data_IF_748955749735
#
_entry.id   IF_748955749735
#
_cell.length_a   1.000
_cell.length_b   1.000
_cell.length_c   1.000
_cell.angle_alpha   90.00
_cell.angle_beta   90.00
_cell.angle_gamma   90.00
#
_symmetry.space_group_name_H-M   'P 1'
#
loop_
_entity.id
_entity.type
_entity.pdbx_description
1 polymer ?
#
# COMPACT_ATOMS: atom_id res chain seq x y z
N UNK A 1 1.83 32.51 -3.29
CA UNK A 1 2.65 31.25 -1.80
C UNK A 1 2.23 30.26 -3.05
N UNK A 2 3.45 28.87 -3.33
CA UNK A 2 3.58 28.28 -4.01
C UNK A 2 2.61 26.97 -3.79
N UNK A 3 2.24 26.20 -4.44
CA UNK A 3 1.54 24.73 -3.86
C UNK A 3 2.44 23.73 -4.10
N UNK A 4 2.48 22.93 -3.52
CA UNK A 4 2.94 21.08 -4.00
C UNK A 4 1.98 20.10 -3.64
N UNK A 5 1.87 19.36 -4.88
CA UNK A 5 0.49 18.03 -5.35
C UNK A 5 1.51 16.88 -5.63
N UNK A 6 1.95 16.19 -5.24
CA UNK A 6 1.98 14.58 -5.06
C UNK A 6 1.48 13.76 -5.59
N UNK A 7 1.36 13.15 -6.60
CA UNK A 7 0.88 12.02 -6.76
C UNK A 7 1.20 10.89 -6.49
N UNK A 8 -0.01 9.87 -5.95
CA UNK A 8 0.69 8.54 -5.09
C UNK A 8 -0.59 6.98 -5.82
N UNK A 9 0.52 6.16 -6.54
CA UNK A 9 -0.32 5.75 -7.23
C UNK A 9 0.64 4.33 -8.40
N UNK A 10 0.10 3.34 -8.50
CA UNK A 10 0.90 2.19 -9.18
C UNK A 10 0.75 2.85 -10.60
N UNK A 11 2.21 1.55 -11.34
CA UNK A 11 1.87 2.17 -13.16
C UNK A 11 0.69 1.98 -13.47
N UNK A 12 -0.07 2.63 -14.79
CA UNK A 12 -1.66 2.17 -15.37
C UNK A 12 -2.53 2.77 -14.12
N UNK A 13 -2.21 3.62 -13.21
CA UNK A 13 -3.61 3.99 -12.49
C UNK A 13 -3.95 5.43 -12.80
N UNK A 14 -3.41 6.33 -14.13
CA UNK A 14 -4.12 6.87 -14.59
C UNK A 14 -3.45 8.44 -13.65
N UNK A 15 -2.38 8.16 -13.18
CA UNK A 15 -1.49 9.63 -12.91
C UNK A 15 -0.96 10.49 -13.74
N UNK A 16 -0.38 10.55 -14.37
CA UNK A 16 0.39 11.18 -15.39
C UNK A 16 -0.50 12.25 -16.50
N UNK A 17 -1.98 11.09 -16.86
CA UNK A 17 -2.73 11.55 -17.65
C UNK A 17 -3.81 12.56 -16.56
N UNK A 18 -4.13 12.67 -15.74
CA UNK A 18 -4.90 13.40 -14.57
C UNK A 18 -3.68 14.73 -14.37
N UNK A 19 -2.55 14.65 -14.05
CA UNK A 19 -1.13 15.46 -13.53
C UNK A 19 -1.51 16.67 -14.81
N UNK A 20 -1.51 16.00 -16.23
CA UNK A 20 -1.48 16.56 -17.80
C UNK A 20 -2.56 18.17 -17.68
N UNK A 21 -3.54 16.94 -16.97
CA UNK A 21 -4.84 18.85 -17.19
C UNK A 21 -4.77 20.08 -16.20
N UNK A 22 -3.48 19.84 -15.26
CA UNK A 22 -3.52 21.07 -14.57
C UNK A 22 -1.88 21.81 -15.23
N UNK A 23 -1.61 21.02 -16.53
CA UNK A 23 0.05 21.74 -17.16
C UNK A 23 0.12 23.37 -17.07
N UNK A 24 -1.28 24.10 -17.40
CA UNK A 24 -1.03 25.58 -17.31
C UNK A 24 -0.91 26.27 -16.53
N UNK A 25 -1.18 25.25 -15.36
CA UNK A 25 -1.30 26.26 -13.91
C UNK A 25 0.43 26.06 -12.93
N UNK A 26 0.71 24.44 -13.44
CA UNK A 26 1.70 23.99 -12.38
C UNK A 26 2.58 23.38 -13.44
N UNK A 27 3.99 23.37 -13.21
CA UNK A 27 5.34 22.88 -13.22
C UNK A 27 4.89 21.24 -13.09
N UNK A 28 5.35 20.04 -13.90
CA UNK A 28 4.94 18.88 -13.72
C UNK A 28 6.31 18.43 -13.68
N UNK A 29 6.71 17.84 -12.62
CA UNK A 29 8.07 17.13 -12.40
C UNK A 29 7.69 15.77 -12.42
N UNK A 30 7.93 15.02 -13.90
CA UNK A 30 8.00 13.56 -13.93
C UNK A 30 8.73 12.99 -13.76
N UNK A 31 9.36 11.34 -13.01
CA UNK A 31 10.19 10.80 -13.12
C UNK A 31 10.62 10.36 -13.87
N UNK A 32 10.00 9.94 -14.74
CA UNK A 32 10.19 9.29 -16.78
C UNK A 32 10.52 10.14 -17.42
N UNK A 33 9.74 11.83 -17.31
CA UNK A 33 10.57 12.59 -18.07
C UNK A 33 12.15 13.23 -17.53
N UNK A 34 12.29 13.00 -16.39
CA UNK A 34 13.91 13.44 -15.83
C UNK A 34 14.74 11.62 -16.10
N UNK A 35 14.13 10.64 -16.14
CA UNK A 35 15.05 9.39 -17.00
C UNK A 35 15.17 9.39 -18.71
N UNK A 36 14.57 10.26 -18.88
CA UNK A 36 14.64 10.15 -20.69
C UNK A 36 15.61 11.72 -20.82
N UNK A 37 15.22 12.56 -19.89
CA UNK A 37 16.06 13.21 -20.23
C UNK A 37 17.82 13.40 -19.15
N UNK A 38 18.35 12.56 -18.55
CA UNK A 38 19.55 12.83 -18.09
C UNK A 38 20.34 11.40 -18.98
N UNK A 39 19.24 9.91 -19.06
CA UNK A 39 19.90 8.98 -19.41
C UNK A 39 19.47 8.56 -20.67
N UNK A 40 18.70 9.20 -21.63
CA UNK A 40 18.04 8.80 -22.46
C UNK A 40 17.40 7.52 -22.79
N UNK A 41 16.86 6.76 -21.87
CA UNK A 41 16.14 6.06 -20.97
C UNK A 41 15.37 5.80 -20.14
N UNK A 42 14.06 6.04 -20.50
CA UNK A 42 13.01 6.12 -19.45
C UNK A 42 12.54 4.67 -18.79
N UNK A 43 13.54 3.63 -19.18
CA UNK A 43 13.40 2.59 -18.50
C UNK A 43 14.73 2.15 -17.45
N UNK A 44 15.18 2.95 -17.30
CA UNK A 44 16.45 3.31 -16.76
C UNK A 44 16.06 3.11 -14.87
N UNK A 45 16.66 1.87 -14.57
CA UNK A 45 16.58 1.99 -12.69
C UNK A 45 17.37 1.94 -12.25
N UNK A 46 18.78 1.66 -12.79
CA UNK A 46 20.32 2.01 -12.09
C UNK A 46 20.58 3.13 -11.30
N UNK A 47 19.93 3.99 -12.05
CA UNK A 47 20.80 5.18 -11.33
C UNK A 47 19.27 5.79 -10.42
N UNK A 48 18.63 5.03 -9.50
CA UNK A 48 17.44 5.73 -9.08
C UNK A 48 17.80 6.57 -7.97
N UNK A 49 19.05 6.38 -7.27
CA UNK A 49 18.87 7.31 -5.74
C UNK A 49 19.60 8.65 -6.64
N UNK A 50 20.20 8.47 -7.57
CA UNK A 50 20.95 10.00 -8.05
C UNK A 50 19.77 10.86 -9.11
N UNK A 51 19.13 10.34 -9.11
CA UNK A 51 17.84 10.83 -10.10
C UNK A 51 17.14 11.45 -9.40
N UNK A 52 16.43 10.69 -8.09
CA UNK A 52 15.41 11.33 -7.13
C UNK A 52 16.22 12.67 -6.28
N UNK A 53 17.60 12.31 -6.06
CA UNK A 53 18.62 13.05 -5.57
C UNK A 53 18.13 14.63 -6.18
N UNK A 54 18.22 14.81 -7.51
CA UNK A 54 17.74 15.55 -8.64
C UNK A 54 16.54 16.11 -8.84
N UNK A 55 15.69 15.56 -8.94
CA UNK A 55 14.38 15.52 -9.12
C UNK A 55 14.13 16.30 -8.05
N UNK A 56 14.34 15.85 -6.45
CA UNK A 56 13.63 16.71 -5.20
C UNK A 56 14.55 18.15 -4.85
N UNK A 57 15.60 17.98 -5.22
CA UNK A 57 16.39 18.97 -5.36
C UNK A 57 15.94 20.16 -6.14
N UNK A 58 15.30 19.82 -7.55
CA UNK A 58 14.88 20.44 -8.95
C UNK A 58 13.21 21.17 -8.07
N UNK A 59 12.74 20.36 -7.43
CA UNK A 59 11.53 20.88 -6.83
C UNK A 59 11.33 21.75 -5.73
N UNK A 60 12.42 21.66 -5.00
CA UNK A 60 12.37 22.47 -3.73
C UNK A 60 12.82 23.93 -4.42
N UNK A 61 13.87 23.81 -5.57
CA UNK A 61 13.99 25.12 -6.01
C UNK A 61 12.94 26.17 -6.47
N UNK A 62 12.32 25.29 -7.77
CA UNK A 62 10.80 25.85 -7.95
C UNK A 62 10.10 26.75 -7.02
N UNK A 63 9.79 25.73 -5.77
CA UNK A 63 8.98 26.20 -5.26
C UNK A 63 9.58 27.34 -4.24
N UNK A 64 10.79 27.36 -4.11
CA UNK A 64 11.76 28.89 -3.55
C UNK A 64 11.33 29.78 -4.74
N UNK A 65 11.55 29.56 -5.99
CA UNK A 65 10.81 30.57 -6.86
C UNK A 65 9.22 30.42 -7.34
N UNK A 66 8.31 30.82 -6.04
CA UNK A 66 6.84 30.75 -6.33
C UNK A 66 6.08 30.02 -6.93
N UNK A 67 6.88 28.64 -7.40
CA UNK A 67 5.92 27.89 -8.81
C UNK A 67 5.17 27.10 -8.08
N UNK A 68 4.22 26.67 -8.30
CA UNK A 68 3.04 25.68 -8.25
C UNK A 68 3.85 24.43 -8.75
N UNK A 69 4.00 22.97 -8.38
CA UNK A 69 5.03 21.81 -8.62
C UNK A 69 3.75 20.80 -8.65
N UNK A 70 3.45 20.12 -9.47
CA UNK A 70 3.33 18.72 -9.70
C UNK A 70 4.11 17.36 -9.53
N UNK A 71 4.24 16.47 -8.46
CA UNK A 71 5.35 15.93 -8.33
C UNK A 71 4.40 14.21 -9.05
N UNK A 72 4.55 13.78 -10.34
CA UNK A 72 4.34 12.82 -10.99
C UNK A 72 5.64 11.55 -11.07
N UNK A 73 5.40 10.68 -10.36
CA UNK A 73 5.79 9.46 -9.82
C UNK A 73 4.79 8.60 -9.36
N UNK A 74 5.79 7.12 -9.23
CA UNK A 74 4.54 6.17 -8.11
C UNK A 74 4.78 6.67 -6.60
N UNK A 75 5.91 7.50 -5.96
CA UNK A 75 5.45 8.03 -4.72
C UNK A 75 5.16 7.04 -3.65
N UNK A 76 5.30 5.43 -3.62
CA UNK A 76 4.53 4.64 -3.04
C UNK A 76 5.01 4.77 -1.35
N UNK A 77 6.57 4.58 -1.32
CA UNK A 77 7.04 4.57 -0.10
C UNK A 77 6.83 5.74 0.93
N UNK A 78 6.19 5.41 2.39
CA UNK A 78 6.24 6.75 3.37
C UNK A 78 7.82 7.40 3.28
N UNK A 79 8.89 6.59 3.57
CA UNK A 79 10.02 7.20 4.10
C UNK A 79 10.51 8.03 2.85
N UNK A 80 10.45 7.93 1.87
CA UNK A 80 10.74 8.83 0.62
C UNK A 80 9.89 10.30 0.41
N UNK A 81 8.96 9.54 0.57
CA UNK A 81 7.63 11.01 0.64
C UNK A 81 7.99 12.18 1.68
N UNK A 82 7.80 11.28 3.16
CA UNK A 82 8.25 12.17 4.52
C UNK A 82 9.65 13.09 4.01
N UNK A 83 10.85 11.72 3.57
CA UNK A 83 12.02 12.92 3.42
C UNK A 83 11.87 14.57 2.66
N UNK A 84 11.05 13.94 1.53
CA UNK A 84 10.73 15.13 0.48
C UNK A 84 10.20 16.15 1.65
N UNK A 85 8.85 16.00 1.92
CA UNK A 85 7.62 16.73 1.99
C UNK A 85 8.18 17.72 3.55
N UNK A 86 9.49 17.08 4.62
CA UNK A 86 9.89 17.69 5.36
C UNK A 86 10.73 18.77 5.12
N UNK A 87 10.81 18.78 4.32
CA UNK A 87 12.07 20.15 3.16
C UNK A 87 11.23 21.48 2.62
N UNK A 88 9.57 20.79 2.23
CA UNK A 88 9.21 21.65 1.10
C UNK A 88 8.20 22.27 2.31
N UNK A 89 8.38 24.07 2.39
CA UNK A 89 7.21 24.72 2.83
C UNK A 89 6.47 25.60 2.25
N UNK A 90 5.69 25.12 1.75
CA UNK A 90 4.19 25.57 1.20
C UNK A 90 3.25 24.66 1.59
N UNK A 91 2.04 24.75 0.94
CA UNK A 91 0.89 24.06 1.37
C UNK A 91 0.88 22.62 0.27
N UNK A 92 1.17 21.14 0.86
CA UNK A 92 1.26 20.06 0.48
C UNK A 92 -0.05 19.18 0.19
N UNK A 93 -0.39 18.58 -1.25
CA UNK A 93 -1.30 18.10 -1.34
C UNK A 93 -1.26 16.75 -1.74
N UNK A 94 -1.41 15.52 -1.24
CA UNK A 94 -1.34 14.40 -1.80
C UNK A 94 -2.87 14.15 -2.54
N UNK A 95 -2.35 13.75 -4.43
CA UNK A 95 -3.45 12.84 -4.71
C UNK A 95 -3.03 11.73 -5.09
N UNK A 96 -4.06 10.83 -4.42
CA UNK A 96 -3.75 9.32 -4.56
C UNK A 96 -5.15 8.57 -5.27
N UNK A 97 -4.37 8.04 -6.05
CA UNK A 97 -4.50 7.12 -6.98
C UNK A 97 -5.63 5.83 -6.60
N UNK A 98 -7.18 5.95 -6.41
CA UNK A 98 -7.98 4.57 -6.12
C UNK A 98 -8.02 3.67 -7.08
N UNK A 99 -7.03 3.05 -7.76
CA UNK A 99 -7.54 2.37 -9.04
C UNK A 99 -7.12 0.85 -8.98
N UNK A 100 -8.19 -0.60 -8.69
CA UNK A 100 -7.88 -1.56 -8.60
C UNK A 100 -6.43 -2.31 -9.36
N UNK A 101 -5.60 -2.66 -8.90
CA UNK A 101 -4.28 -3.36 -9.81
C UNK A 101 -5.08 -4.10 -11.14
N UNK A 102 -5.90 -4.68 -11.13
CA UNK A 102 -6.29 -5.58 -12.20
C UNK A 102 -6.77 -4.59 -13.51
N UNK A 103 -7.49 -3.58 -13.27
CA UNK A 103 -7.91 -2.37 -14.07
C UNK A 103 -6.13 -1.56 -14.46
N UNK A 104 -5.32 -1.35 -13.49
CA UNK A 104 -3.66 -0.83 -13.77
C UNK A 104 -3.22 -1.64 -15.07
N UNK A 105 -3.35 -3.40 -14.53
CA UNK A 105 -2.69 -4.13 -15.35
C UNK A 105 -3.14 -3.64 -16.81
N UNK A 106 -4.29 -4.13 -16.94
CA UNK A 106 -5.36 -3.65 -18.12
C UNK A 106 -4.78 -2.72 -19.23
N UNK A 107 -5.03 -1.03 -18.08
CA UNK A 107 -4.27 0.01 -18.79
C UNK A 107 -2.87 -0.15 -19.12
N UNK A 108 -2.07 -0.93 -18.76
CA UNK A 108 -0.78 -0.91 -18.43
C UNK A 108 0.02 -1.54 -19.94
N UNK A 109 -1.50 -2.74 -20.49
CA UNK A 109 -1.20 -3.85 -21.13
C UNK A 109 -1.72 -2.99 -22.60
N UNK A 110 -2.50 -1.67 -22.73
CA UNK A 110 -2.79 -0.86 -23.69
C UNK A 110 -1.74 -0.10 -23.68
N UNK A 111 -0.78 0.38 -23.35
CA UNK A 111 0.55 1.34 -23.42
C UNK A 111 1.12 0.92 -24.41
N UNK A 112 1.61 1.93 -25.42
CA UNK A 112 3.42 1.45 -26.49
C UNK A 112 4.29 0.81 -25.46
N UNK A 113 4.14 1.57 -24.06
CA UNK A 113 5.47 1.03 -23.38
C UNK A 113 4.58 0.64 -21.84
N UNK A 114 4.42 -0.67 -22.20
CA UNK A 114 4.39 -1.60 -20.43
C UNK A 114 5.71 -1.91 -19.74
N UNK A 115 4.97 -1.51 -18.26
CA UNK A 115 6.01 -2.05 -17.06
C UNK A 115 5.32 -3.71 -17.05
N UNK A 116 4.72 -3.70 -17.25
CA UNK A 116 4.45 -5.63 -17.05
C UNK A 116 3.83 -5.90 -15.52
N UNK A 117 3.12 -6.78 -15.84
CA UNK A 117 2.57 -7.56 -14.38
C UNK A 117 3.32 -7.11 -13.09
N UNK A 118 4.40 -7.88 -13.42
CA UNK A 118 5.27 -8.28 -12.06
C UNK A 118 6.08 -6.80 -11.22
N UNK A 119 6.12 -6.11 -12.22
CA UNK A 119 6.20 -4.78 -12.03
C UNK A 119 5.66 -4.14 -11.14
N UNK A 120 4.06 -3.97 -11.65
CA UNK A 120 2.64 -3.40 -10.99
C UNK A 120 2.70 -4.34 -9.54
N UNK A 121 2.89 -5.54 -9.51
CA UNK A 121 2.53 -6.32 -8.37
C UNK A 121 4.04 -6.27 -7.07
N UNK A 122 5.29 -5.49 -7.47
CA UNK A 122 6.15 -5.33 -6.88
C UNK A 122 5.64 -3.90 -6.00
N UNK A 123 5.39 -2.92 -7.04
CA UNK A 123 4.56 -1.82 -6.59
C UNK A 123 3.75 -1.75 -6.01
N UNK A 124 2.64 -2.46 -6.21
CA UNK A 124 1.40 -2.81 -4.83
C UNK A 124 2.20 -3.32 -3.36
N UNK A 125 3.35 -4.08 -3.19
CA UNK A 125 4.28 -4.22 -2.09
C UNK A 125 4.90 -3.26 -1.17
N UNK A 126 5.29 -1.87 -1.90
CA UNK A 126 5.92 -1.15 -1.22
C UNK A 126 4.21 0.33 -1.60
N UNK A 127 3.51 0.03 -1.43
CA UNK A 127 2.08 1.10 -1.07
C UNK A 127 2.39 0.83 0.24
N UNK A 128 2.04 2.52 0.56
CA UNK A 128 1.61 2.96 2.07
C UNK A 128 0.62 4.12 1.36
N UNK A 129 -0.47 4.10 2.20
CA UNK A 129 -1.41 5.34 2.99
C UNK A 129 -0.51 6.22 3.27
N UNK A 130 -0.78 7.52 2.94
CA UNK A 130 -0.13 8.69 3.59
C UNK A 130 -0.68 9.05 4.99
N UNK A 131 -0.96 8.14 5.53
CA UNK A 131 -0.88 8.77 7.32
C UNK A 131 0.17 9.45 7.73
N UNK A 132 -0.53 10.56 7.79
CA UNK A 132 0.01 11.58 9.51
C UNK A 132 1.80 12.05 8.45
N UNK A 133 2.15 12.12 7.48
CA UNK A 133 3.23 12.18 6.52
C UNK A 133 3.51 13.91 6.43
N UNK A 134 2.63 14.80 7.05
CA UNK A 134 2.47 16.23 6.70
C UNK A 134 2.24 16.93 5.39
N UNK A 135 1.45 15.88 4.41
CA UNK A 135 0.26 16.70 3.92
C UNK A 135 -0.68 17.38 4.82
N UNK A 136 -1.14 18.63 4.06
CA UNK A 136 -2.12 19.41 3.98
C UNK A 136 -3.54 19.27 3.59
N UNK A 137 -4.03 18.43 2.89
CA UNK A 137 -4.47 17.96 2.01
C UNK A 137 -4.13 16.42 1.58
N UNK A 138 -5.70 15.20 1.44
CA UNK A 138 -4.97 14.28 1.05
C UNK A 138 -6.71 14.32 0.17
N UNK A 139 -6.43 13.91 -1.03
CA UNK A 139 -7.62 13.86 -2.27
C UNK A 139 -7.42 12.33 -2.94
N UNK A 140 -8.67 11.68 -2.68
CA UNK A 140 -8.52 10.38 -3.55
C UNK A 140 -9.19 10.82 -4.94
N UNK A 141 -8.25 10.33 -5.69
CA UNK A 141 -8.64 10.59 -7.22
C UNK A 141 -9.16 8.80 -8.03
N UNK A 142 -9.85 8.73 -8.26
CA UNK A 142 -10.78 7.96 -9.27
C UNK A 142 -11.18 8.01 -10.33
N UNK A 143 -9.76 7.96 -11.11
CA UNK A 143 -10.70 8.08 -12.84
C UNK A 143 -11.43 6.77 -13.87
N UNK A 144 -11.57 5.85 -12.64
CA UNK A 144 -12.04 4.94 -13.42
C UNK A 144 -13.03 3.96 -12.48
N UNK A 145 -13.94 4.92 -12.21
CA UNK A 145 -15.18 4.63 -11.10
C UNK A 145 -15.56 3.70 -11.41
N UNK A 146 -16.27 3.83 -12.28
CA UNK A 146 -17.17 2.53 -12.86
C UNK A 146 -16.86 1.31 -12.22
N UNK A 147 -15.29 1.05 -12.46
CA UNK A 147 -14.19 -0.45 -12.21
C UNK A 147 -13.86 -0.26 -10.62
N UNK A 148 -15.19 0.01 -9.69
CA UNK A 148 -14.80 0.16 -7.75
C UNK A 148 -15.18 -1.64 -7.85
N UNK A 149 -14.79 -2.46 -7.37
CA UNK A 149 -14.92 -3.90 -7.05
C UNK A 149 -15.76 -3.81 -5.46
N UNK A 150 -16.70 -4.48 -5.26
CA UNK A 150 -17.65 -4.04 -4.58
C UNK A 150 -16.86 -5.84 -3.23
N UNK A 151 -16.84 -5.36 -1.96
CA UNK A 151 -16.65 -5.87 -0.76
C UNK A 151 -16.89 -7.44 -1.36
N UNK A 152 -17.72 -7.79 -1.82
CA UNK A 152 -17.56 -9.64 -2.60
C UNK A 152 -17.03 -10.11 -2.92
N UNK A 153 -16.04 -9.36 -3.27
CA UNK A 153 -14.47 -9.77 -4.47
C UNK A 153 -13.57 -10.51 -3.73
N UNK A 154 -13.39 -10.16 -2.05
CA UNK A 154 -12.86 -11.53 -1.02
C UNK A 154 -13.32 -12.23 -1.14
N UNK A 155 -14.55 -12.69 -1.36
CA UNK A 155 -15.04 -14.27 -1.15
C UNK A 155 -14.33 -15.09 -2.65
N UNK A 156 -14.24 -14.80 -3.39
CA UNK A 156 -13.26 -15.08 -4.83
C UNK A 156 -12.07 -16.12 -4.18
N UNK A 157 -11.59 -15.37 -3.41
CA UNK A 157 -10.03 -16.16 -3.22
C UNK A 157 -10.09 -17.27 -1.76
N UNK A 158 -11.30 -17.20 -1.38
CA UNK A 158 -11.43 -18.23 -0.71
C UNK A 158 -11.72 -19.63 -0.95
N UNK A 159 -11.39 -21.13 -0.68
CA UNK A 159 -11.61 -21.94 -1.09
C UNK A 159 -10.57 -22.71 -2.41
N UNK A 160 -9.69 -22.13 -2.37
CA UNK A 160 -8.33 -22.62 -3.58
C UNK A 160 -7.36 -22.86 -2.76
N UNK A 161 -7.39 -24.38 -4.06
CA UNK A 161 -5.82 -25.01 -3.16
C UNK A 161 -4.94 -23.88 -2.28
N UNK A 162 -4.79 -22.56 -3.23
CA UNK A 162 -3.65 -21.86 -2.81
C UNK A 162 -3.87 -21.40 -1.63
N UNK A 163 -5.06 -21.58 -0.91
CA UNK A 163 -5.40 -20.91 0.24
C UNK A 163 -4.63 -21.09 1.02
N UNK A 164 -3.80 -22.21 1.57
CA UNK A 164 -3.08 -22.74 2.61
C UNK A 164 -1.85 -21.99 2.81
N UNK A 165 -1.83 -21.63 4.05
CA UNK A 165 -0.94 -20.91 4.61
C UNK A 165 0.76 -21.50 4.55
N UNK A 166 0.55 -22.85 4.30
CA UNK A 166 2.13 -23.19 4.59
C UNK A 166 2.85 -22.70 5.30
N UNK A 167 2.85 -22.40 6.64
CA UNK A 167 3.61 -21.46 7.39
C UNK A 167 3.77 -22.65 8.86
N UNK A 168 3.68 -23.61 8.92
CA UNK A 168 3.91 -24.35 10.04
C UNK A 168 5.44 -24.47 10.65
N UNK A 169 5.47 -24.14 12.13
CA UNK A 169 3.88 -24.58 13.19
C UNK A 169 3.31 -23.42 13.42
N UNK A 170 3.66 -21.90 12.52
CA UNK A 170 2.60 -20.98 12.99
C UNK A 170 1.21 -20.75 12.97
N UNK A 171 1.19 -21.47 11.14
CA UNK A 171 -0.32 -21.58 11.05
C UNK A 171 -0.22 -22.58 10.36
N UNK A 172 -1.72 -23.67 10.79
CA UNK A 172 -2.24 -25.16 10.22
C UNK A 172 -3.37 -24.62 9.30
N UNK A 173 -3.93 -23.79 9.53
CA UNK A 173 -5.25 -23.38 8.79
C UNK A 173 -5.05 -22.69 7.55
N UNK A 174 -5.88 -22.69 6.71
CA UNK A 174 -6.13 -21.88 5.36
C UNK A 174 -6.10 -20.08 5.78
N UNK A 175 -5.53 -19.73 4.77
CA UNK A 175 -5.97 -17.96 4.72
C UNK A 175 -7.14 -17.39 5.50
N UNK A 176 -7.89 -18.04 4.60
CA UNK A 176 -9.44 -17.27 4.62
C UNK A 176 -10.23 -18.28 5.70
N UNK A 177 -9.53 -19.55 6.24
CA UNK A 177 -10.21 -19.88 7.64
C UNK A 177 -9.54 -18.45 9.01
N UNK A 178 -8.56 -18.63 8.78
CA UNK A 178 -8.19 -17.59 9.86
C UNK A 178 -8.51 -16.71 9.97
N UNK A 179 -8.57 -15.69 8.57
CA UNK A 179 -9.38 -14.71 8.59
C UNK A 179 -10.79 -14.33 9.51
N UNK A 180 -11.75 -16.05 8.58
CA UNK A 180 -13.00 -15.80 9.58
C UNK A 180 -13.06 -15.99 10.73
N UNK A 181 -11.90 -17.07 11.40
CA UNK A 181 -12.08 -16.79 12.86
C UNK A 181 -11.92 -15.63 13.69
N UNK A 182 -11.08 -14.81 13.23
CA UNK A 182 -10.55 -13.52 13.45
C UNK A 182 -11.53 -12.72 13.40
N UNK A 183 -12.11 -12.40 12.54
CA UNK A 183 -13.48 -11.93 12.54
C UNK A 183 -14.59 -12.27 13.12
N UNK A 184 -14.64 -13.58 13.43
CA UNK A 184 -15.79 -14.22 14.47
C UNK A 184 -15.79 -13.52 15.85
N UNK A 185 -14.40 -13.93 16.28
CA UNK A 185 -14.21 -13.61 17.52
C UNK A 185 -14.71 -12.16 17.51
N UNK A 186 -14.51 -10.74 16.93
CA UNK A 186 -14.26 -9.63 16.85
C UNK A 186 -15.70 -9.29 17.16
N UNK A 187 -16.39 -10.08 16.44
CA UNK A 187 -18.20 -10.18 16.61
C UNK A 187 -18.59 -10.83 17.56
N UNK A 188 -18.42 -11.47 18.31
CA UNK A 188 -18.61 -12.26 19.47
C UNK A 188 -18.75 -11.11 20.40
N UNK A 189 -17.03 -10.62 20.35
CA UNK A 189 -16.74 -9.55 21.36
C UNK A 189 -17.50 -8.31 21.48
N UNK A 190 -18.52 -8.03 20.22
CA UNK A 190 -18.78 -7.07 19.35
C UNK A 190 -17.75 -6.02 19.76
N UNK A 191 -17.09 -6.06 18.78
CA UNK A 191 -15.61 -4.88 18.30
C UNK A 191 -16.93 -4.19 17.19
N UNK A 192 -15.82 -2.75 17.11
CA UNK A 192 -16.53 -1.78 16.25
C UNK A 192 -16.65 -2.72 14.91
N UNK A 193 -17.39 -2.12 14.02
CA UNK A 193 -17.81 -2.80 12.44
C UNK A 193 -15.67 -2.65 12.03
N UNK A 194 -15.47 -1.29 11.82
CA UNK A 194 -14.12 -0.70 11.63
C UNK A 194 -13.28 -1.78 11.90
N UNK A 195 -12.71 -2.15 13.08
CA UNK A 195 -12.12 -3.44 13.80
C UNK A 195 -12.44 -4.71 12.76
N UNK A 196 -13.85 -5.24 13.14
CA UNK A 196 -14.13 -6.41 12.71
C UNK A 196 -13.92 -6.51 11.10
N UNK A 197 -13.83 -5.21 10.70
CA UNK A 197 -13.71 -5.15 9.07
C UNK A 197 -11.91 -5.67 8.84
N UNK A 198 -10.92 -5.10 9.29
CA UNK A 198 -9.90 -5.14 9.05
C UNK A 198 -9.29 -6.54 9.65
N UNK A 199 -10.08 -7.47 10.74
CA UNK A 199 -10.30 -8.38 11.13
C UNK A 199 -10.14 -9.64 10.08
N UNK A 200 -11.09 -9.19 9.17
CA UNK A 200 -11.44 -9.77 8.24
C UNK A 200 -10.71 -9.89 7.04
N UNK A 201 -9.83 -8.71 6.91
CA UNK A 201 -9.18 -8.65 5.85
C UNK A 201 -7.47 -8.60 5.70
N UNK A 202 -7.20 -8.84 7.08
CA UNK A 202 -5.49 -8.03 7.26
C UNK A 202 -5.04 -8.95 6.38
N UNK A 203 -5.31 -10.35 6.56
CA UNK A 203 -4.25 -11.15 5.16
C UNK A 203 -4.33 -11.72 4.12
N UNK A 204 -5.73 -11.03 3.47
CA UNK A 204 -5.97 -11.04 1.68
C UNK A 204 -4.61 -10.93 0.90
N UNK A 205 -4.15 -9.64 1.40
CA UNK A 205 -2.36 -9.70 0.66
C UNK A 205 -1.50 -11.30 0.62
N UNK A 206 -2.05 -12.21 1.52
CA UNK A 206 -1.36 -13.41 1.30
C UNK A 206 -1.18 -13.73 0.12
N UNK A 207 -2.26 -14.20 -0.31
CA UNK A 207 -2.22 -14.61 -1.80
C UNK A 207 -1.87 -13.80 -2.53
N UNK A 208 -1.26 -13.27 -2.94
CA UNK A 208 -0.35 -12.24 -3.56
C UNK A 208 1.13 -12.29 -3.89
N UNK A 209 1.78 -12.65 -2.57
CA UNK A 209 2.82 -12.62 -1.65
C UNK A 209 3.58 -13.53 -1.14
N UNK A 210 2.76 -14.78 -1.34
CA UNK A 210 3.31 -16.16 -0.71
C UNK A 210 4.14 -16.62 -1.77
N UNK A 211 5.30 -17.11 -1.18
CA UNK A 211 7.08 -17.16 -1.54
C UNK A 211 7.47 -18.42 -0.77
N UNK A 212 8.29 -19.30 -1.52
CA UNK A 212 9.16 -20.53 -0.91
C UNK A 212 10.90 -19.90 -1.39
N UNK A 213 10.84 -18.24 -0.97
CA UNK A 213 12.11 -17.92 -1.00
C UNK A 213 12.14 -16.70 0.33
N UNK A 214 13.31 -16.73 0.79
CA UNK A 214 13.33 -15.49 2.19
C UNK A 214 13.76 -14.02 1.35
N UNK A 215 13.75 -12.70 1.72
CA UNK A 215 14.02 -11.76 1.27
C UNK A 215 16.07 -12.09 0.96
N UNK A 216 16.56 -13.18 0.60
CA UNK A 216 18.26 -13.24 0.65
C UNK A 216 17.95 -13.54 -1.00
N UNK A 217 16.35 -14.74 -1.22
CA UNK A 217 16.21 -15.02 -2.36
C UNK A 217 16.74 -16.93 -2.30
N UNK A 218 17.35 -17.36 -1.42
CA UNK A 218 17.15 -18.51 -0.83
C UNK A 218 16.08 -19.58 -0.55
N UNK A 219 16.30 -20.56 -0.95
CA UNK A 219 14.79 -21.33 -0.84
C UNK A 219 14.63 -21.64 0.25
N UNK A 220 13.19 -21.91 0.93
CA UNK A 220 12.83 -22.08 2.39
C UNK A 220 11.54 -22.77 1.88
N UNK A 221 11.82 -23.91 3.57
CA UNK A 221 10.52 -25.02 3.70
C UNK A 221 8.97 -24.43 3.84
N UNK A 222 9.52 -23.31 4.49
CA UNK A 222 8.02 -22.59 5.18
C UNK A 222 7.49 -21.31 3.80
N UNK A 223 6.50 -21.31 3.22
CA UNK A 223 6.23 -19.85 2.90
C UNK A 223 6.29 -18.82 3.50
N UNK A 224 6.60 -17.78 3.01
CA UNK A 224 6.97 -16.14 3.58
C UNK A 224 5.58 -15.23 2.84
N UNK A 225 5.21 -14.25 3.53
CA UNK A 225 4.36 -13.38 2.83
C UNK A 225 5.07 -11.90 3.16
N UNK A 226 6.10 -11.69 2.44
CA UNK A 226 7.00 -10.30 3.00
C UNK A 226 5.63 -9.05 2.39
N UNK A 227 5.15 -8.07 3.01
CA UNK A 227 4.93 -7.18 2.79
C UNK A 227 3.56 -7.12 2.29
N UNK A 228 2.70 -8.39 2.63
CA UNK A 228 1.46 -8.58 2.56
C UNK A 228 0.32 -7.62 2.77
N UNK A 229 0.82 -6.84 4.19
CA UNK A 229 -0.23 -6.19 5.06
C UNK A 229 -0.26 -4.61 3.76
N UNK A 230 0.58 -4.36 2.90
CA UNK A 230 0.65 -3.30 2.33
C UNK A 230 -0.12 -3.92 0.79
N UNK A 231 0.14 -5.11 0.71
CA UNK A 231 -1.13 -6.05 -0.77
C UNK A 231 -2.68 -5.44 0.14
N UNK A 232 -2.38 -6.15 1.39
CA UNK A 232 -3.95 -5.97 1.88
C UNK A 232 -4.58 -4.74 1.89
N UNK A 233 -3.42 -3.81 2.37
CA UNK A 233 -4.18 -2.59 2.63
C UNK A 233 -4.26 -1.88 1.23
N UNK A 234 -3.67 -1.81 0.31
CA UNK A 234 -3.50 -1.86 -1.22
C UNK A 234 -5.11 -1.85 -1.77
N UNK A 235 -5.70 -3.48 -1.76
CA UNK A 235 -6.71 -4.03 -2.22
C UNK A 235 -7.97 -3.34 -1.45
N UNK A 236 -7.97 -3.27 0.05
CA UNK A 236 -8.82 -2.25 1.10
C UNK A 236 -9.28 -0.98 0.45
N UNK A 237 -7.91 -0.05 0.44
CA UNK A 237 -8.33 1.05 -0.37
C UNK A 237 -8.97 1.25 -1.44
N UNK A 238 -9.06 0.25 -2.18
CA UNK A 238 -9.69 0.53 -3.57
C UNK A 238 -10.58 -0.10 -3.91
N UNK A 239 -11.46 -0.49 -2.31
CA UNK A 239 -12.60 -1.07 -2.51
C UNK A 239 -13.55 0.40 -2.41
N UNK A 240 -14.97 0.62 -2.98
CA UNK A 240 -15.80 1.44 -2.76
C UNK A 240 -15.99 2.52 -2.13
N UNK A 241 -16.03 1.74 -0.86
CA UNK A 241 -16.43 2.41 0.52
C UNK A 241 -15.36 2.35 1.49
N UNK A 242 -14.25 2.13 1.22
CA UNK A 242 -13.13 1.93 1.90
C UNK A 242 -12.99 2.94 3.32
N UNK A 243 -12.86 2.61 4.19
CA UNK A 243 -13.01 3.43 5.84
C UNK A 243 -11.25 3.21 6.51
N UNK A 244 -10.63 4.55 6.28
CA UNK A 244 -9.36 5.39 6.66
C UNK A 244 -8.59 4.75 7.88
N UNK A 245 -9.34 4.66 9.00
CA UNK A 245 -9.43 3.74 10.37
C UNK A 245 -9.22 2.22 10.32
N UNK A 246 -9.72 1.65 9.34
CA UNK A 246 -9.69 -0.06 8.89
C UNK A 246 -8.53 -0.03 7.41
N UNK A 247 -8.47 0.23 7.31
CA UNK A 247 -7.16 0.74 6.11
C UNK A 247 -5.64 1.13 7.22
N UNK A 248 -5.89 2.17 7.80
CA UNK A 248 -5.20 1.80 9.02
C UNK A 248 -4.18 0.93 9.60
N UNK A 249 -5.65 0.19 10.47
CA UNK A 249 -5.20 -1.39 10.68
C UNK A 249 -4.75 -2.42 9.93
N UNK A 250 -5.47 -2.38 8.83
CA UNK A 250 -4.55 -3.43 7.78
C UNK A 250 -3.32 -3.04 7.41
N UNK A 251 -2.81 -2.07 6.82
CA UNK A 251 -1.52 -1.53 6.80
C UNK A 251 -0.40 -1.65 8.04
N UNK A 252 -1.09 -1.64 9.20
CA UNK A 252 -0.04 -1.27 10.40
C UNK A 252 -0.29 -2.68 11.27
N UNK A 253 -0.87 -3.92 10.88
CA UNK A 253 -1.26 -4.98 12.03
C UNK A 253 -0.02 -5.71 12.22
N UNK A 254 0.85 -5.66 11.29
CA UNK A 254 2.61 -6.45 11.62
C UNK A 254 3.12 -5.32 12.44
N UNK A 255 3.25 -4.09 12.79
CA UNK A 255 4.11 -3.47 13.53
C UNK A 255 3.83 -4.20 14.98
N UNK A 256 2.80 -4.56 15.84
CA UNK A 256 2.65 -5.27 16.45
C UNK A 256 3.22 -6.50 17.22
N UNK A 257 4.07 -7.17 16.19
CA UNK A 257 4.75 -8.50 15.94
C UNK A 257 6.30 -7.74 15.65
N UNK A 258 6.82 -6.78 15.62
CA UNK A 258 7.72 -6.11 14.92
C UNK A 258 8.82 -5.63 16.20
N UNK A 259 10.21 -5.87 16.58
CA UNK A 259 10.62 -5.24 17.29
C UNK A 259 10.57 -3.26 17.34
N UNK A 260 10.59 -2.62 18.00
CA UNK A 260 10.48 -1.22 18.08
C UNK A 260 9.28 -0.73 18.01
N UNK A 261 7.83 -1.28 18.08
CA UNK A 261 6.49 -1.04 17.64
C UNK A 261 6.33 0.36 18.78
N UNK A 262 6.84 0.10 20.11
CA UNK A 262 6.61 1.45 21.19
C UNK A 262 7.21 2.58 20.32
N UNK A 263 8.44 2.66 19.95
CA UNK A 263 9.36 3.33 19.06
C UNK A 263 8.51 4.06 18.19
N UNK A 264 7.93 3.17 17.23
CA UNK A 264 6.86 4.16 15.98
C UNK A 264 5.31 4.05 16.70
N UNK A 265 4.88 3.91 17.66
CA UNK A 265 3.44 4.11 18.47
C UNK A 265 3.78 5.06 18.93
N UNK A 266 4.46 5.99 19.80
CA UNK A 266 4.72 7.10 20.13
C UNK A 266 4.91 8.22 19.23
N UNK A 267 5.20 7.89 18.08
CA UNK A 267 5.48 9.15 17.34
C UNK A 267 4.06 9.14 15.79
N UNK A 268 2.88 8.08 16.30
CA UNK A 268 1.70 8.58 15.84
C UNK A 268 0.64 9.75 16.46
N UNK A 269 0.35 10.33 15.55
CA UNK A 269 -0.99 11.57 16.25
C UNK A 269 -1.91 10.91 16.70
N UNK A 270 -2.51 9.67 16.39
CA UNK A 270 -3.77 9.11 16.82
C UNK A 270 -3.64 7.98 17.43
N UNK A 271 -2.85 7.96 19.02
CA UNK A 271 -2.90 6.97 20.07
C UNK A 271 -4.25 5.78 19.85
N UNK A 272 -5.46 6.10 19.98
CA UNK A 272 -6.48 5.56 19.82
C UNK A 272 -6.34 4.06 18.25
N UNK A 273 -6.08 4.37 17.57
CA UNK A 273 -5.55 3.50 16.16
C UNK A 273 -4.38 2.70 16.66
N UNK A 274 -3.31 3.42 17.22
CA UNK A 274 -2.37 2.17 17.92
C UNK A 274 -2.89 1.35 18.90
N UNK A 275 -3.57 1.69 20.27
CA UNK A 275 -4.17 0.63 20.94
C UNK A 275 -5.04 -0.45 19.99
N UNK A 276 -5.66 0.38 19.01
CA UNK A 276 -6.23 -0.61 18.42
C UNK A 276 -4.77 -1.78 17.29
N UNK A 277 -4.40 -1.50 16.75
CA UNK A 277 -3.31 -2.45 16.45
C UNK A 277 -2.93 -3.29 18.16
N UNK A 278 -2.62 -2.61 18.64
CA UNK A 278 -1.91 -3.24 19.83
C UNK A 278 -3.34 -4.58 20.43
N UNK A 279 -4.51 -4.17 20.22
CA UNK A 279 -5.94 -4.73 21.02
C UNK A 279 -5.97 -6.15 19.79
N UNK A 280 -5.48 -5.40 18.38
CA UNK A 280 -5.58 -6.72 16.83
C UNK A 280 -4.46 -7.93 16.75
N UNK A 281 -3.47 -7.47 17.26
CA UNK A 281 -2.52 -8.25 17.65
C UNK A 281 -2.59 -9.57 18.99
N UNK A 282 -3.81 -9.52 19.67
CA UNK A 282 -4.18 -10.30 20.50
C UNK A 282 -4.96 -11.13 19.70
N UNK A 283 -6.10 -10.66 18.75
CA UNK A 283 -6.67 -10.97 17.76
C UNK A 283 -6.37 -12.32 17.05
N UNK A 284 -4.88 -11.97 16.47
CA UNK A 284 -4.30 -12.45 15.41
C UNK A 284 -3.71 -13.73 16.22
N UNK A 285 -2.96 -13.57 16.78
CA UNK A 285 -2.68 -14.50 17.46
C UNK A 285 -3.80 -15.73 18.56
N UNK A 286 -4.67 -14.82 18.71
CA UNK A 286 -5.62 -16.17 19.33
C UNK A 286 -6.49 -17.23 18.86
N UNK A 287 -6.50 -16.79 17.37
CA UNK A 287 -6.83 -17.42 15.97
C UNK A 287 -6.20 -18.43 15.06
N UNK A 288 -5.08 -17.99 15.86
CA UNK A 288 -4.08 -19.01 15.16
C UNK A 288 -4.20 -20.59 15.80
N UNK A 289 -4.29 -21.64 14.41
CA UNK A 289 -4.38 -22.86 14.74
C UNK A 289 -3.02 -23.33 15.02
N UNK A 290 -2.20 -23.60 16.06
CA UNK A 290 -0.93 -24.03 16.55
C UNK A 290 -0.75 -25.45 16.07
N UNK A 291 -1.63 -26.04 16.25
CA UNK A 291 -1.75 -27.64 16.05
C UNK A 291 -2.85 -27.99 15.94
N UNK A 292 -2.94 -29.40 14.70
CA UNK A 292 -3.95 -29.96 14.76
C UNK A 292 -4.22 -31.30 15.27
N UNK A 293 -5.05 -30.93 16.28
CA UNK A 293 -5.58 -32.31 17.18
C UNK A 293 -5.97 -33.19 16.29
N UNK A 294 -5.29 -34.36 16.10
CA UNK A 294 -5.88 -35.34 15.04
C UNK A 294 -6.92 -36.10 15.46
N UNK A 295 -7.18 -36.42 17.11
CA UNK A 295 -8.65 -36.86 17.97
C UNK A 295 -9.52 -36.52 17.80
N UNK A 296 -10.13 -35.24 17.15
CA UNK A 296 -11.48 -35.53 17.02
C UNK A 296 -11.93 -35.62 15.33
N UNK A 297 -12.19 -36.90 15.08
CA UNK A 297 -12.86 -37.54 13.72
C UNK A 297 -13.83 -38.62 14.15
#
# INVERSE_FOLDING_TARGET
MAEFIMYIGISGSGKSTHANQYKDNYVIVSSDGYREKLYGDINDQTHNNELFSIIHKDIIDLINEDKNVIFDATNLSSKHRVSLLSKIKCRKICRIMQVPFEVCIAKDKERERSVGESVIMKQIRHFSYPFDEGFDEIEVINPYSQYSFPYSYFSTYSGKDEDNHYCEPYHYETISHHCALCKKSGVEKKEPLKFVEALALHDVGKYFTRSFFNRKGEKVERATYYDHQNVSAYIYFTSKDFNTETLFIIQNHMRAHLDGFEKWAKKQSNQDLVNDIRRFCLYDRACRIIEVNYERV
#
